data_IF_271373024378
#
_entry.id   IF_271373024378
#
_cell.length_a   1.000
_cell.length_b   1.000
_cell.length_c   1.000
_cell.angle_alpha   90.00
_cell.angle_beta   90.00
_cell.angle_gamma   90.00
#
_symmetry.space_group_name_H-M   'P 1'
#
loop_
_entity.id
_entity.type
_entity.pdbx_description
1 polymer ?
#
# COMPACT_ATOMS: atom_id res chain seq x y z
N UNK A 1 -27.66 -2.56 -8.13
CA UNK A 1 -27.90 -1.20 -7.80
C UNK A 1 -28.37 -1.51 -6.77
N UNK A 2 -29.67 -1.54 -6.36
CA UNK A 2 -30.54 -2.06 -5.43
C UNK A 2 -30.43 -2.73 -4.33
N UNK A 3 -29.26 -3.67 -4.41
CA UNK A 3 -28.80 -4.75 -3.39
C UNK A 3 -27.73 -3.80 -3.01
N UNK A 4 -26.80 -2.83 -3.50
CA UNK A 4 -25.97 -2.23 -2.81
C UNK A 4 -26.09 -0.91 -1.86
N UNK A 5 -27.21 -0.39 -2.58
CA UNK A 5 -28.55 1.01 -1.90
C UNK A 5 -28.49 0.05 -0.09
N UNK A 6 -29.28 -0.95 -0.50
CA UNK A 6 -29.77 -2.24 0.71
C UNK A 6 -28.67 -2.52 1.36
N UNK A 7 -27.64 -2.78 1.14
CA UNK A 7 -26.66 -2.97 1.84
C UNK A 7 -25.74 -1.86 2.71
N UNK A 8 -25.56 -0.58 1.61
CA UNK A 8 -25.44 0.36 2.82
C UNK A 8 -26.08 1.02 3.82
N UNK A 9 -27.82 0.95 3.06
CA UNK A 9 -28.76 1.65 3.73
C UNK A 9 -28.72 0.79 5.20
N UNK A 10 -29.19 -0.50 5.19
CA UNK A 10 -28.48 -1.55 6.02
C UNK A 10 -27.60 -1.29 6.87
N UNK A 11 -26.41 -1.16 6.56
CA UNK A 11 -25.22 -1.10 7.06
C UNK A 11 -25.13 0.44 8.22
N UNK A 12 -25.75 1.54 7.56
CA UNK A 12 -26.23 2.74 8.22
C UNK A 12 -27.33 2.41 9.25
N UNK A 13 -28.33 1.99 9.21
CA UNK A 13 -28.75 1.57 9.86
C UNK A 13 -28.93 0.80 11.26
N UNK A 14 -27.61 -0.27 11.00
CA UNK A 14 -27.29 -1.23 11.96
C UNK A 14 -26.23 -0.71 12.82
N UNK A 15 -25.30 0.08 12.21
CA UNK A 15 -24.47 0.94 12.76
C UNK A 15 -25.37 2.25 13.54
N UNK A 16 -26.42 2.54 13.22
CA UNK A 16 -27.31 3.81 13.97
C UNK A 16 -27.89 3.59 15.69
N UNK A 17 -27.92 1.87 15.04
CA UNK A 17 -29.15 1.11 15.94
C UNK A 17 -27.78 0.27 17.26
N UNK A 18 -26.26 0.03 16.95
CA UNK A 18 -25.79 -0.28 17.81
C UNK A 18 -24.86 0.64 18.59
N UNK A 19 -24.87 2.10 17.93
CA UNK A 19 -24.60 3.18 18.41
C UNK A 19 -25.70 3.63 19.23
N UNK A 20 -26.21 3.93 19.08
CA UNK A 20 -27.81 3.98 19.94
C UNK A 20 -27.66 2.81 21.21
N UNK A 21 -27.96 1.84 21.10
CA UNK A 21 -27.37 0.88 22.33
C UNK A 21 -26.44 1.10 22.52
N UNK A 22 -25.23 1.05 22.54
CA UNK A 22 -24.30 1.23 23.53
C UNK A 22 -23.90 2.43 23.92
N UNK A 23 -24.37 3.34 23.49
CA UNK A 23 -24.87 4.37 24.03
C UNK A 23 -25.53 4.64 25.46
N UNK A 24 -26.88 3.96 24.96
CA UNK A 24 -28.06 3.72 26.03
C UNK A 24 -27.39 3.13 27.44
N UNK A 25 -26.59 2.31 27.11
CA UNK A 25 -25.58 1.72 28.15
C UNK A 25 -24.97 2.36 28.54
N UNK A 26 -24.26 3.24 28.32
CA UNK A 26 -22.86 4.12 28.53
C UNK A 26 -23.66 5.42 29.74
N UNK A 27 -24.34 5.82 28.44
CA UNK A 27 -25.42 7.27 29.01
C UNK A 27 -26.66 7.15 29.31
N UNK A 28 -26.99 6.93 30.64
CA UNK A 28 -28.20 7.10 31.27
C UNK A 28 -28.71 8.31 31.76
N UNK A 29 -28.71 9.21 30.66
CA UNK A 29 -29.42 10.84 30.86
C UNK A 29 -29.02 11.30 30.17
N UNK A 30 -30.04 12.27 29.64
CA UNK A 30 -30.74 13.46 29.07
C UNK A 30 -30.50 13.29 27.67
N UNK A 31 -31.61 13.33 26.80
CA UNK A 31 -32.05 13.23 25.53
C UNK A 31 -31.18 13.69 24.21
N UNK A 32 -31.20 15.32 25.34
CA UNK A 32 -30.50 16.18 24.27
C UNK A 32 -29.33 16.11 23.81
N UNK A 33 -28.49 15.61 24.74
CA UNK A 33 -26.83 15.69 24.60
C UNK A 33 -26.39 14.15 23.92
N UNK A 34 -27.49 13.35 24.05
CA UNK A 34 -27.35 11.93 22.76
C UNK A 34 -27.57 12.07 21.73
N UNK A 35 -27.81 13.37 21.15
CA UNK A 35 -28.06 13.40 19.70
C UNK A 35 -26.85 14.24 19.24
N UNK A 36 -26.16 15.55 20.02
CA UNK A 36 -25.11 16.16 19.80
C UNK A 36 -24.03 14.90 19.60
N UNK A 37 -23.68 14.07 20.65
CA UNK A 37 -22.77 13.25 20.81
C UNK A 37 -23.02 12.07 19.08
N UNK A 38 -24.21 11.58 18.79
CA UNK A 38 -24.12 10.82 18.25
C UNK A 38 -23.84 11.48 16.48
N UNK A 39 -23.89 12.92 16.64
CA UNK A 39 -23.51 14.08 15.44
C UNK A 39 -22.24 14.07 15.34
N UNK A 40 -21.58 14.49 16.78
CA UNK A 40 -20.29 14.55 16.76
C UNK A 40 -19.42 12.89 16.65
N UNK A 41 -19.75 12.05 16.48
CA UNK A 41 -19.34 10.75 16.67
C UNK A 41 -19.62 10.60 14.75
N UNK A 42 -20.59 10.50 14.03
CA UNK A 42 -20.98 9.92 12.68
C UNK A 42 -19.83 11.09 11.54
N UNK A 43 -19.40 12.84 12.36
CA UNK A 43 -18.76 13.49 11.51
C UNK A 43 -17.07 12.91 11.76
N UNK A 44 -16.80 12.22 12.78
CA UNK A 44 -15.74 11.55 13.51
C UNK A 44 -15.57 10.62 12.50
N UNK A 45 -16.50 9.99 12.44
CA UNK A 45 -16.42 8.54 11.40
C UNK A 45 -16.06 8.69 10.30
N UNK A 46 -16.49 10.13 9.60
CA UNK A 46 -16.62 10.99 8.00
C UNK A 46 -15.28 10.87 8.07
N UNK A 47 -14.89 12.05 8.68
CA UNK A 47 -13.58 12.42 8.71
C UNK A 47 -12.20 11.25 9.01
N UNK A 48 -12.29 10.00 9.97
CA UNK A 48 -11.43 9.18 10.17
C UNK A 48 -11.03 8.60 8.76
N UNK A 49 -12.56 7.77 8.08
CA UNK A 49 -12.20 7.36 6.60
C UNK A 49 -11.82 8.01 5.50
N UNK A 50 -12.08 8.82 5.55
CA UNK A 50 -11.30 10.05 4.74
C UNK A 50 -9.96 10.86 5.18
N UNK A 51 -9.22 10.02 6.15
CA UNK A 51 -8.00 10.54 6.63
C UNK A 51 -7.01 9.31 6.47
N UNK A 52 -5.60 9.82 6.59
CA UNK A 52 -4.83 8.48 6.10
C UNK A 52 -4.44 7.53 7.12
N UNK A 53 -5.00 8.02 8.36
CA UNK A 53 -5.31 6.71 9.42
C UNK A 53 -6.26 5.58 8.87
N UNK A 54 -6.81 6.00 7.96
CA UNK A 54 -8.00 4.53 7.68
C UNK A 54 -6.97 3.80 6.68
N UNK A 55 -5.62 4.20 6.23
CA UNK A 55 -4.93 3.22 5.31
C UNK A 55 -4.59 1.89 6.60
N UNK A 56 -4.14 2.08 7.97
CA UNK A 56 -3.56 0.97 8.43
C UNK A 56 -5.00 0.40 8.99
N UNK A 57 -6.41 0.24 8.37
CA UNK A 57 -7.25 -0.88 8.44
C UNK A 57 -7.07 -1.19 7.10
N UNK A 58 -6.27 -0.98 5.79
CA UNK A 58 -6.38 -2.11 4.78
C UNK A 58 -5.26 -2.75 4.48
N UNK A 59 -5.76 -4.58 4.24
CA UNK A 59 -5.18 -5.36 4.47
C UNK A 59 -3.97 -5.07 3.17
N UNK A 60 -4.03 -4.55 2.21
CA UNK A 60 -2.62 -3.74 1.24
C UNK A 60 -2.49 -2.98 1.44
N UNK A 61 -2.09 -1.88 2.30
CA UNK A 61 -1.64 -0.79 2.98
C UNK A 61 -0.55 -2.11 3.88
N UNK A 62 -0.64 -2.69 4.72
CA UNK A 62 0.00 -3.62 5.39
C UNK A 62 1.34 -4.47 4.42
N UNK A 63 0.54 -5.59 3.73
CA UNK A 63 1.55 -5.81 2.37
C UNK A 63 2.47 -4.86 1.85
N UNK A 64 1.67 -3.57 1.12
CA UNK A 64 2.56 -2.37 1.10
C UNK A 64 3.83 -2.02 1.98
N UNK A 65 3.65 -1.66 3.10
CA UNK A 65 4.45 -1.61 4.62
C UNK A 65 5.54 -2.47 4.48
N UNK A 66 4.98 -3.94 4.04
CA UNK A 66 5.80 -4.94 4.42
C UNK A 66 6.85 -5.08 2.85
N UNK A 67 6.36 -4.76 1.99
CA UNK A 67 7.64 -4.59 0.63
C UNK A 67 8.26 -3.58 0.74
N UNK A 68 8.04 -2.52 1.48
CA UNK A 68 8.73 -1.16 1.53
C UNK A 68 9.87 -1.16 2.74
N UNK A 69 9.64 -2.25 3.69
CA UNK A 69 11.08 -2.79 4.03
C UNK A 69 12.10 -3.46 3.69
N UNK A 70 12.17 -3.56 2.00
CA UNK A 70 12.72 -3.50 1.38
C UNK A 70 13.39 -2.81 0.63
N UNK A 71 12.93 -1.52 0.58
CA UNK A 71 13.31 -0.40 -0.46
C UNK A 71 15.00 -0.42 0.73
N UNK A 72 15.59 -0.05 0.00
CA UNK A 72 17.28 -0.01 0.27
C UNK A 72 17.72 1.12 1.28
N UNK A 73 17.75 2.28 1.49
CA UNK A 73 17.36 3.34 2.08
C UNK A 73 16.71 2.44 3.49
N UNK A 74 15.84 2.21 3.50
CA UNK A 74 14.65 1.80 4.72
C UNK A 74 15.69 0.43 5.68
N UNK A 75 15.55 -0.20 4.37
CA UNK A 75 16.52 -1.78 5.00
C UNK A 75 17.91 -1.69 5.73
N UNK A 76 18.77 -0.35 5.44
CA UNK A 76 19.88 -0.53 6.02
C UNK A 76 19.48 0.69 6.67
N UNK A 77 18.66 1.35 7.14
CA UNK A 77 18.41 2.35 8.08
C UNK A 77 18.32 1.54 9.19
N UNK A 78 17.25 0.14 9.38
CA UNK A 78 17.06 -1.20 10.01
C UNK A 78 18.42 -2.36 10.46
N UNK A 79 19.39 -1.32 10.37
CA UNK A 79 21.02 -2.50 10.46
C UNK A 79 21.27 -3.37 9.57
N UNK A 80 20.41 -3.06 7.86
CA UNK A 80 20.00 -4.73 6.97
C UNK A 80 21.62 -4.24 6.09
N UNK A 81 22.09 -5.40 5.91
CA UNK A 81 23.34 -5.45 4.83
C UNK A 81 22.91 -5.45 3.02
N UNK A 82 23.31 -4.79 1.93
CA UNK A 82 22.77 -4.93 0.83
C UNK A 82 23.87 -6.60 -0.05
N UNK A 83 23.66 -7.17 0.45
CA UNK A 83 24.27 -8.79 0.22
C UNK A 83 23.12 -9.92 0.08
N UNK A 84 23.64 -11.27 -0.79
CA UNK A 84 23.27 -11.95 -1.34
C UNK A 84 22.03 -12.42 -0.66
N UNK A 85 21.90 -12.22 0.90
CA UNK A 85 20.79 -12.77 1.20
C UNK A 85 19.45 -11.33 1.36
N UNK A 86 20.03 -10.25 0.85
CA UNK A 86 19.03 -9.10 0.61
C UNK A 86 18.48 -9.35 -0.85
N UNK A 87 19.19 -9.32 -1.90
CA UNK A 87 18.87 -10.04 -3.31
C UNK A 87 18.10 -10.96 -3.31
N UNK A 88 18.10 -12.36 -2.82
CA UNK A 88 17.58 -13.55 -2.76
C UNK A 88 16.31 -13.06 -1.81
N UNK A 89 16.20 -12.30 -1.03
CA UNK A 89 15.12 -11.94 -0.45
C UNK A 89 14.27 -11.17 -1.36
N UNK A 90 14.59 -10.23 -1.76
CA UNK A 90 13.48 -9.09 -2.49
C UNK A 90 13.31 -10.25 -3.70
N UNK A 91 14.19 -10.49 -4.69
CA UNK A 91 14.39 -11.45 -5.93
C UNK A 91 12.81 -12.96 -5.60
N UNK A 92 12.99 -13.21 -4.67
CA UNK A 92 11.88 -14.09 -3.86
C UNK A 92 10.19 -13.52 -4.11
N UNK A 93 10.06 -12.18 -3.93
CA UNK A 93 8.67 -11.65 -4.95
C UNK A 93 8.24 -11.76 -6.06
N UNK A 94 9.24 -12.31 -6.94
CA UNK A 94 9.52 -12.29 -8.78
C UNK A 94 9.37 -14.33 -8.97
N UNK A 95 9.48 -14.96 -7.60
CA UNK A 95 9.44 -16.22 -8.07
C UNK A 95 11.30 -16.72 -8.86
N UNK A 96 11.85 -16.23 -8.10
CA UNK A 96 13.36 -16.15 -8.54
C UNK A 96 14.32 -15.85 -7.32
N UNK A 97 15.75 -16.41 -7.77
CA UNK A 97 17.00 -15.78 -7.31
C UNK A 97 18.13 -15.48 -7.67
N UNK A 98 19.23 -15.31 -7.15
CA UNK A 98 19.91 -14.05 -8.00
C UNK A 98 20.92 -15.38 -9.06
N UNK A 99 21.32 -16.83 -8.67
CA UNK A 99 21.46 -17.12 -9.77
C UNK A 99 20.65 -17.93 -11.11
N UNK A 100 19.03 -17.59 -11.01
CA UNK A 100 18.25 -18.38 -11.65
C UNK A 100 17.54 -17.01 -12.47
N UNK A 101 18.14 -15.60 -12.03
CA UNK A 101 17.00 -14.71 -12.80
C UNK A 101 17.53 -14.43 -14.29
N UNK A 102 18.58 -14.80 -15.04
CA UNK A 102 18.98 -14.99 -15.97
C UNK A 102 18.05 -15.48 -17.11
N UNK A 103 17.60 -16.76 -15.86
CA UNK A 103 16.44 -18.20 -16.98
C UNK A 103 14.93 -17.46 -17.36
N UNK A 104 14.50 -16.26 -16.28
CA UNK A 104 13.36 -15.83 -16.36
C UNK A 104 13.64 -13.91 -17.08
N UNK A 105 14.28 -13.61 -17.15
CA UNK A 105 14.87 -12.13 -17.62
C UNK A 105 15.53 -12.03 -18.67
N UNK A 106 15.80 -10.78 -19.42
CA UNK A 106 17.15 -10.70 -20.34
C UNK A 106 17.96 -9.74 -19.72
N UNK A 107 19.26 -9.90 -19.59
CA UNK A 107 20.00 -8.58 -19.56
C UNK A 107 20.03 -7.35 -20.18
N UNK A 108 19.39 -6.18 -19.50
CA UNK A 108 19.52 -4.84 -20.26
C UNK A 108 20.30 -4.16 -20.62
N UNK A 109 21.02 -4.13 -21.49
CA UNK A 109 22.41 -3.42 -22.34
C UNK A 109 21.93 -2.05 -22.61
N UNK A 110 22.37 -0.99 -21.70
CA UNK A 110 22.07 0.21 -22.53
C UNK A 110 23.03 0.26 -24.52
N UNK A 111 22.46 1.33 -24.82
CA UNK A 111 23.25 1.55 -26.47
C UNK A 111 24.40 2.12 -26.21
N UNK A 112 24.65 3.16 -25.02
CA UNK A 112 26.38 3.32 -24.96
C UNK A 112 26.86 2.21 -24.13
N UNK A 113 26.50 0.71 -23.94
CA UNK A 113 27.32 -0.16 -22.97
C UNK A 113 27.84 0.13 -22.13
N UNK A 114 26.92 0.90 -21.19
CA UNK A 114 27.47 1.48 -19.71
C UNK A 114 26.62 0.69 -18.72
N UNK A 115 25.61 0.49 -19.04
CA UNK A 115 24.49 -0.06 -17.93
C UNK A 115 24.00 -1.15 -18.41
N UNK A 116 24.63 -1.99 -17.62
CA UNK A 116 23.66 -3.38 -17.47
C UNK A 116 22.76 -3.65 -16.49
N UNK A 117 21.55 -4.26 -16.56
CA UNK A 117 20.39 -4.71 -14.80
C UNK A 117 19.62 -5.53 -15.52
N UNK A 118 18.97 -5.89 -14.95
CA UNK A 118 17.67 -6.85 -14.61
C UNK A 118 16.70 -6.17 -14.16
N UNK A 119 15.53 -5.95 -14.58
CA UNK A 119 14.33 -5.42 -14.34
C UNK A 119 13.18 -6.00 -14.23
N UNK A 120 12.86 -6.40 -12.81
CA UNK A 120 11.72 -7.10 -12.56
C UNK A 120 10.46 -5.93 -11.97
N UNK A 121 9.17 -6.51 -12.90
CA UNK A 121 8.14 -5.50 -12.44
C UNK A 121 7.03 -6.37 -12.26
N UNK A 122 6.39 -6.61 -10.76
CA UNK A 122 4.95 -7.54 -10.28
C UNK A 122 3.95 -6.28 -10.18
N UNK A 123 2.98 -7.35 -9.99
CA UNK A 123 1.35 -6.49 -9.56
C UNK A 123 1.25 -7.31 -8.12
N UNK A 124 1.12 -6.65 -7.50
CA UNK A 124 0.25 -7.80 -5.76
C UNK A 124 -1.08 -6.63 -5.92
N UNK A 125 -2.35 -7.86 -6.07
CA UNK A 125 -3.32 -7.88 -6.06
C UNK A 125 -3.82 -6.72 -6.06
N UNK A 126 -3.59 -5.63 -7.22
CA UNK A 126 -3.97 -5.21 -8.21
C UNK A 126 -3.51 -3.54 -7.45
N UNK A 127 -3.24 -3.26 -6.56
CA UNK A 127 -2.87 -2.01 -5.79
C UNK A 127 -1.46 -2.00 -5.20
N UNK A 128 -1.11 -2.87 -5.68
CA UNK A 128 0.54 -2.55 -5.61
C UNK A 128 1.55 -2.54 -6.31
N UNK A 129 2.28 -1.90 -7.18
CA UNK A 129 3.15 -2.07 -8.27
C UNK A 129 4.47 -2.66 -7.41
N UNK A 130 4.91 -3.36 -7.61
CA UNK A 130 6.72 -3.72 -7.27
C UNK A 130 7.57 -3.98 -8.33
N UNK A 131 8.71 -2.74 -8.33
CA UNK A 131 9.19 -3.29 -9.14
C UNK A 131 10.83 -3.25 -8.86
N UNK A 132 11.40 -3.86 -9.06
CA UNK A 132 13.00 -4.17 -8.83
C UNK A 132 13.61 -3.88 -9.74
N UNK A 133 14.92 -3.84 -9.49
CA UNK A 133 16.05 -3.42 -10.46
C UNK A 133 17.04 -3.35 -9.92
N UNK A 134 17.95 -4.66 -10.61
CA UNK A 134 19.67 -4.70 -10.23
C UNK A 134 20.84 -4.17 -11.57
N UNK A 135 21.65 -3.53 -11.06
CA UNK A 135 22.37 -2.97 -11.56
C UNK A 135 23.87 -4.08 -11.77
N UNK A 136 24.39 -3.97 -12.89
CA UNK A 136 25.91 -4.42 -12.55
C UNK A 136 27.05 -3.64 -13.51
N UNK A 137 28.49 -3.85 -12.68
CA UNK A 137 29.49 -3.15 -13.59
C UNK A 137 29.46 -3.05 -14.77
N UNK A 138 29.33 -4.51 -15.54
CA UNK A 138 29.99 -4.89 -16.61
C UNK A 138 28.61 -6.09 -16.76
N UNK A 139 28.57 -6.73 -17.97
CA UNK A 139 27.58 -7.86 -18.65
C UNK A 139 27.64 -8.85 -17.81
N UNK A 140 29.12 -9.05 -17.24
CA UNK A 140 29.20 -10.43 -16.12
C UNK A 140 28.06 -9.96 -14.87
N UNK A 141 26.56 -10.74 -15.02
CA UNK A 141 26.09 -10.47 -13.98
C UNK A 141 25.82 -11.67 -12.99
N UNK A 142 27.21 -11.37 -12.09
CA UNK A 142 27.08 -12.01 -10.88
C UNK A 142 27.17 -11.72 -9.96
N UNK A 143 27.35 -11.88 -8.98
CA UNK A 143 27.06 -11.46 -7.41
C UNK A 143 28.11 -10.30 -7.13
N UNK A 144 29.27 -10.95 -7.19
CA UNK A 144 30.18 -10.03 -6.84
C UNK A 144 30.61 -8.48 -8.15
N UNK A 145 29.44 -8.80 -8.64
CA UNK A 145 29.48 -7.70 -9.54
C UNK A 145 28.09 -6.17 -9.73
N UNK A 146 27.41 -6.44 -8.43
CA UNK A 146 26.92 -6.11 -8.74
C UNK A 146 27.36 -4.66 -8.31
N UNK A 147 26.64 -3.72 -8.79
CA UNK A 147 26.90 -1.99 -8.35
C UNK A 147 25.80 -1.69 -7.29
N UNK A 148 24.61 -1.25 -7.89
CA UNK A 148 23.79 -1.23 -6.95
C UNK A 148 22.49 -1.78 -6.75
N UNK A 149 21.25 -1.45 -6.08
CA UNK A 149 19.88 -1.68 -6.76
C UNK A 149 18.99 -0.28 -6.43
N UNK A 150 17.65 -0.70 -6.88
CA UNK A 150 16.83 -0.02 -6.29
C UNK A 150 15.09 -0.88 -6.54
N UNK A 151 14.81 -0.27 -5.55
CA UNK A 151 13.19 -1.06 -5.48
C UNK A 151 12.43 0.32 -5.19
N UNK A 152 11.25 0.05 -6.68
CA UNK A 152 10.16 0.89 -6.52
C UNK A 152 9.04 0.64 -6.17
N UNK A 153 8.37 1.08 -5.16
CA UNK A 153 6.87 0.40 -4.62
C UNK A 153 5.63 1.45 -4.32
N UNK A 154 4.79 0.98 -5.42
CA UNK A 154 3.59 1.99 -5.19
C UNK A 154 2.02 1.62 -4.97
N UNK A 155 1.83 2.25 -4.03
CA UNK A 155 0.73 1.75 -3.39
C UNK A 155 -0.90 2.35 -3.89
N UNK A 156 -1.66 1.76 -4.47
CA UNK A 156 -3.34 2.54 -4.59
C UNK A 156 -3.79 2.85 -3.55
N UNK A 157 -3.94 3.80 -3.14
CA UNK A 157 -5.42 4.01 -2.41
C UNK A 157 -6.96 3.99 -2.67
N UNK A 158 -7.02 3.02 -3.42
CA UNK A 158 -8.73 3.16 -3.81
C UNK A 158 -9.38 3.10 -3.36
N UNK A 159 -10.15 4.66 -2.59
CA UNK A 159 -11.44 4.67 -2.25
C UNK A 159 -12.62 4.72 -3.31
N UNK A 160 -13.59 4.58 -2.41
CA UNK A 160 -14.95 4.79 -3.30
C UNK A 160 -15.67 6.08 -3.58
N UNK A 161 -15.39 6.70 -4.65
CA UNK A 161 -15.84 8.01 -4.87
C UNK A 161 -16.97 7.98 -5.70
N UNK A 162 -18.26 9.09 -5.36
CA UNK A 162 -19.42 9.30 -6.15
C UNK A 162 -18.80 9.78 -7.38
N UNK A 163 -19.53 9.11 -8.15
CA UNK A 163 -19.46 9.35 -9.77
C UNK A 163 -19.98 10.67 -9.85
N UNK A 164 -19.92 12.02 -9.94
CA UNK A 164 -20.18 13.37 -10.11
C UNK A 164 -21.45 13.66 -11.76
N UNK A 165 -22.23 13.49 -11.58
CA UNK A 165 -23.40 13.28 -12.54
C UNK A 165 -23.74 12.30 -13.45
N UNK A 166 -24.82 12.15 -13.79
CA UNK A 166 -25.68 10.97 -14.39
C UNK A 166 -25.85 9.99 -14.40
N UNK A 167 -25.63 9.87 -12.49
CA UNK A 167 -26.40 8.67 -12.12
C UNK A 167 -25.80 6.86 -12.91
N UNK A 168 -24.00 7.10 -12.75
CA UNK A 168 -23.61 6.03 -13.30
C UNK A 168 -22.59 5.74 -12.12
N UNK A 169 -22.99 4.90 -10.60
CA UNK A 169 -22.78 4.17 -9.78
C UNK A 169 -21.14 5.40 -9.04
N UNK A 170 -20.65 4.32 -8.55
CA UNK A 170 -19.33 4.50 -7.79
C UNK A 170 -18.23 4.04 -8.47
N UNK A 171 -17.09 4.78 -8.41
CA UNK A 171 -15.74 4.75 -9.11
C UNK A 171 -14.68 4.65 -7.84
N UNK A 172 -13.85 3.53 -8.32
CA UNK A 172 -12.47 3.38 -6.99
C UNK A 172 -11.47 4.57 -7.81
N UNK A 173 -11.05 5.83 -6.86
CA UNK A 173 -9.89 6.60 -7.28
C UNK A 173 -8.92 7.04 -6.22
N UNK A 174 -8.24 7.49 -6.20
CA UNK A 174 -7.04 7.77 -5.14
C UNK A 174 -5.45 7.68 -5.60
N UNK A 175 -5.24 8.40 -5.18
CA UNK A 175 -3.30 8.52 -5.02
C UNK A 175 -2.70 7.23 -5.09
N UNK A 176 -1.53 7.67 -5.14
CA UNK A 176 -0.45 6.58 -5.01
C UNK A 176 0.73 6.86 -3.67
N UNK A 177 0.42 6.22 -2.91
CA UNK A 177 1.73 6.25 -2.19
C UNK A 177 3.10 5.88 -2.27
N UNK A 178 3.90 6.17 -1.79
CA UNK A 178 5.34 5.05 -2.19
C UNK A 178 6.15 4.93 -0.99
N UNK A 179 7.64 4.47 -0.64
CA UNK A 179 8.42 3.98 0.10
C UNK A 179 8.11 4.92 0.99
N UNK A 180 8.90 6.27 0.26
CA UNK A 180 8.79 7.49 1.08
C UNK A 180 7.69 8.25 2.58
N UNK A 181 6.78 7.78 1.72
CA UNK A 181 5.54 7.82 3.14
C UNK A 181 6.86 7.26 4.55
N UNK A 182 6.89 6.46 5.01
CA UNK A 182 7.91 5.52 5.95
C UNK A 182 9.29 6.25 6.23
N UNK A 183 9.92 7.01 5.44
CA UNK A 183 10.99 7.71 5.56
C UNK A 183 10.46 9.17 6.21
N UNK A 184 9.07 9.38 6.26
CA UNK A 184 8.76 10.57 6.80
C UNK A 184 8.69 10.26 8.79
N UNK A 185 8.30 9.02 8.87
CA UNK A 185 7.97 8.78 10.36
C UNK A 185 9.56 8.37 11.24
N UNK A 186 10.03 8.25 10.66
CA UNK A 186 11.47 8.16 11.38
C UNK A 186 12.30 9.80 11.94
N UNK A 187 11.54 10.26 10.90
CA UNK A 187 12.50 11.58 11.64
C UNK A 187 11.78 12.65 12.74
N UNK A 188 10.66 12.43 13.36
CA UNK A 188 9.78 12.62 14.20
C UNK A 188 9.98 11.38 15.49
#
# INVERSE_FOLDING_TARGET
MTYILLLIIISTILSYLILKFIYRIIFKSKKSVSKFLVFLGSIGLIIFYYTPYSYYLEPSFYKFKEICKLDPEIYQANGGKLDEEYYNKVLRYFDTDLDNMSKIKTLRISDDKKHFSYWFEKWVEDRISFDFVIWFKNENATKDNIKKVSVYVWWRDLRPFPSSNEGTGFYLSGDRENCDYFKKESNE
#
